data_IF_157759482958
#
_entry.id   IF_157759482958
#
_cell.length_a   1.000
_cell.length_b   1.000
_cell.length_c   1.000
_cell.angle_alpha   90.00
_cell.angle_beta   90.00
_cell.angle_gamma   90.00
#
_symmetry.space_group_name_H-M   'P 1'
#
loop_
_entity.id
_entity.type
_entity.pdbx_description
1 polymer ?
#
# COMPACT_ATOMS: atom_id res chain seq x y z
N UNK A 1 8.66 -13.16 -27.37
CA UNK A 1 8.66 -12.12 -26.70
C UNK A 1 8.81 -12.32 -25.69
N UNK A 2 9.69 -11.30 -24.60
CA UNK A 2 11.05 -11.32 -23.33
C UNK A 2 9.88 -11.90 -22.35
N UNK A 3 10.56 -13.33 -22.20
CA UNK A 3 10.13 -13.80 -20.76
C UNK A 3 10.91 -13.18 -19.56
N UNK A 4 9.55 -12.48 -18.08
CA UNK A 4 10.36 -11.64 -17.09
C UNK A 4 9.81 -12.74 -15.95
N UNK A 5 10.44 -13.11 -15.22
CA UNK A 5 10.34 -13.35 -13.41
C UNK A 5 10.47 -12.24 -12.47
N UNK A 6 9.18 -11.95 -11.99
CA UNK A 6 8.97 -10.74 -11.07
C UNK A 6 8.77 -11.49 -10.08
N UNK A 7 10.10 -11.64 -8.85
CA UNK A 7 9.47 -11.89 -7.72
C UNK A 7 9.21 -10.52 -6.38
N UNK A 8 7.95 -11.01 -5.81
CA UNK A 8 7.35 -9.57 -5.07
C UNK A 8 7.79 -10.13 -3.65
N UNK A 9 7.51 -8.82 -2.85
CA UNK A 9 7.28 -8.62 -0.98
C UNK A 9 5.89 -9.73 -0.63
N UNK A 10 6.20 -9.84 0.81
CA UNK A 10 5.02 -10.26 1.50
C UNK A 10 4.23 -9.64 1.76
N UNK A 11 4.84 -8.15 2.21
CA UNK A 11 3.75 -7.34 2.95
C UNK A 11 3.23 -6.08 1.46
N UNK A 12 1.48 -5.85 2.01
CA UNK A 12 0.96 -4.97 1.08
C UNK A 12 1.24 -3.51 0.40
N UNK A 13 2.20 -3.09 1.31
CA UNK A 13 2.89 -2.01 1.46
C UNK A 13 4.24 -2.10 0.36
N UNK A 14 5.26 -3.11 1.08
CA UNK A 14 5.80 -3.18 -0.08
C UNK A 14 5.91 -3.90 -1.54
N UNK A 15 4.71 -4.61 -1.58
CA UNK A 15 4.43 -5.15 -2.24
C UNK A 15 4.09 -4.30 -3.62
N UNK A 16 3.33 -3.39 -3.21
CA UNK A 16 2.77 -2.11 -4.07
C UNK A 16 4.08 -1.24 -4.31
N UNK A 17 5.04 -0.91 -3.53
CA UNK A 17 5.91 -0.02 -3.83
C UNK A 17 6.67 -0.30 -4.76
N UNK A 18 6.90 -1.97 -5.31
CA UNK A 18 7.41 -2.82 -6.18
C UNK A 18 6.68 -2.38 -7.57
N UNK A 19 5.64 -2.38 -7.44
CA UNK A 19 4.64 -2.23 -8.97
C UNK A 19 5.07 -0.93 -9.79
N UNK A 20 5.85 0.03 -9.18
CA UNK A 20 6.87 0.74 -10.45
C UNK A 20 7.73 -0.06 -11.20
N UNK A 21 8.36 -1.19 -10.91
CA UNK A 21 9.12 -1.68 -11.70
C UNK A 21 8.08 -2.36 -13.19
N UNK A 22 7.12 -3.31 -12.73
CA UNK A 22 6.26 -3.23 -13.65
C UNK A 22 5.61 -2.58 -14.67
N UNK A 23 5.43 -1.76 -13.78
CA UNK A 23 4.74 -0.09 -14.63
C UNK A 23 5.52 0.06 -15.51
N UNK A 24 7.36 0.47 -15.35
CA UNK A 24 7.95 0.49 -16.62
C UNK A 24 8.16 -0.78 -17.41
N UNK A 25 7.79 -2.13 -17.06
CA UNK A 25 8.48 -3.02 -17.88
C UNK A 25 7.23 -2.91 -18.87
N UNK A 26 6.19 -2.73 -18.73
CA UNK A 26 4.45 -2.55 -19.36
C UNK A 26 5.00 -1.12 -20.67
N UNK A 27 5.68 -0.53 -20.31
CA UNK A 27 5.71 1.04 -21.48
C UNK A 27 7.14 0.64 -21.72
N UNK A 28 7.77 0.15 -21.15
CA UNK A 28 9.65 -0.10 -21.93
C UNK A 28 9.45 -1.47 -22.80
N UNK A 29 8.69 -2.54 -22.69
CA UNK A 29 8.50 -3.64 -23.27
C UNK A 29 7.21 -4.14 -23.31
N UNK A 30 6.16 -3.86 -23.88
CA UNK A 30 5.12 -4.23 -23.76
C UNK A 30 4.90 -5.39 -24.39
N UNK A 31 5.61 -6.17 -25.33
CA UNK A 31 5.58 -7.85 -25.69
C UNK A 31 5.78 -8.54 -24.77
N UNK A 32 6.57 -8.04 -23.44
CA UNK A 32 6.91 -8.90 -22.43
C UNK A 32 5.76 -10.28 -22.11
N UNK A 33 6.22 -11.30 -21.42
CA UNK A 33 5.87 -11.99 -20.45
C UNK A 33 5.89 -12.25 -19.03
N UNK A 34 5.38 -11.40 -18.56
CA UNK A 34 5.60 -12.02 -16.89
C UNK A 34 5.38 -12.34 -16.30
N UNK A 35 5.75 -13.51 -15.22
CA UNK A 35 5.47 -14.21 -14.72
C UNK A 35 5.77 -13.76 -13.12
N UNK A 36 4.66 -13.30 -12.37
CA UNK A 36 4.35 -12.77 -10.64
C UNK A 36 4.49 -14.20 -9.88
N UNK A 37 5.76 -13.62 -8.99
CA UNK A 37 5.51 -14.69 -7.84
C UNK A 37 5.27 -14.06 -6.80
N UNK A 38 4.06 -14.30 -5.89
CA UNK A 38 3.65 -13.35 -4.78
C UNK A 38 3.12 -14.59 -3.86
N UNK A 39 3.16 -13.76 -2.44
CA UNK A 39 2.76 -14.46 -1.24
C UNK A 39 1.15 -14.08 -1.75
N UNK A 40 0.27 -14.96 -1.06
CA UNK A 40 -1.15 -15.09 -0.82
C UNK A 40 -1.97 -13.35 -0.77
N UNK A 41 -1.31 -13.00 0.39
CA UNK A 41 -2.33 -11.46 0.88
C UNK A 41 -1.45 -10.81 -0.34
N UNK A 42 -0.71 -10.22 -1.21
CA UNK A 42 -0.67 -9.30 -1.80
C UNK A 42 -1.00 -9.69 -3.73
N UNK A 43 -1.47 -11.10 -3.66
CA UNK A 43 -1.42 -11.62 -4.90
C UNK A 43 -2.44 -10.62 -5.93
N UNK A 44 -3.65 -10.56 -5.23
CA UNK A 44 -4.70 -10.25 -6.01
C UNK A 44 -4.27 -8.87 -6.80
N UNK A 45 -3.08 -8.22 -6.20
CA UNK A 45 -3.32 -6.93 -6.61
C UNK A 45 -2.23 -6.67 -7.99
N UNK A 46 -1.98 -7.94 -8.52
CA UNK A 46 -1.10 -8.19 -9.30
C UNK A 46 -1.96 -9.03 -10.73
N UNK A 47 -3.34 -9.46 -9.94
CA UNK A 47 -4.38 -10.03 -11.39
C UNK A 47 -4.48 -9.31 -12.40
N UNK A 48 -4.80 -8.49 -12.68
CA UNK A 48 -4.95 -7.17 -13.74
C UNK A 48 -4.04 -6.87 -14.03
N UNK A 49 -2.86 -7.11 -13.92
CA UNK A 49 -1.19 -6.28 -14.58
C UNK A 49 -1.54 -6.63 -16.35
N UNK A 50 -1.56 -6.05 -17.20
CA UNK A 50 -1.60 -6.37 -18.36
C UNK A 50 -0.48 -7.46 -19.26
N UNK A 51 0.38 -7.37 -18.96
CA UNK A 51 1.20 -8.52 -19.20
C UNK A 51 2.04 -9.31 -18.26
N UNK A 52 0.51 -10.17 -17.57
CA UNK A 52 1.05 -11.24 -17.16
C UNK A 52 0.36 -12.22 -17.44
N UNK A 53 1.57 -12.96 -17.41
CA UNK A 53 1.62 -14.61 -18.16
C UNK A 53 1.21 -15.37 -17.07
N UNK A 54 2.10 -15.27 -16.02
CA UNK A 54 1.49 -16.38 -14.79
C UNK A 54 1.30 -15.54 -13.62
N UNK A 55 0.39 -15.74 -12.75
CA UNK A 55 0.33 -15.35 -11.37
C UNK A 55 0.90 -17.08 -10.18
N UNK A 56 2.07 -16.75 -9.75
CA UNK A 56 2.33 -17.88 -9.11
C UNK A 56 2.03 -17.44 -7.45
N UNK A 57 1.34 -18.07 -6.95
CA UNK A 57 1.10 -17.61 -5.40
C UNK A 57 1.62 -18.86 -4.38
N UNK A 58 2.53 -18.59 -3.69
CA UNK A 58 3.47 -19.44 -2.70
C UNK A 58 3.31 -18.53 -1.55
N UNK A 59 2.76 -19.89 -0.44
CA UNK A 59 2.45 -18.96 1.00
C UNK A 59 4.35 -19.62 1.45
N UNK A 60 4.43 -19.41 2.90
CA UNK A 60 5.62 -19.15 3.74
C UNK A 60 5.20 -21.27 3.97
N UNK A 61 6.27 -21.93 4.31
CA UNK A 61 6.38 -23.09 4.26
C UNK A 61 7.67 -23.40 5.39
N UNK A 62 7.47 -24.28 6.01
CA UNK A 62 8.22 -25.33 6.78
C UNK A 62 9.54 -25.38 6.18
N UNK A 63 10.71 -25.26 6.87
CA UNK A 63 11.76 -25.82 5.94
C UNK A 63 12.29 -24.94 5.13
N UNK A 64 11.57 -23.91 4.66
CA UNK A 64 11.71 -22.98 3.44
C UNK A 64 11.36 -23.53 1.88
N UNK A 65 10.28 -25.01 2.43
CA UNK A 65 10.42 -25.41 1.02
C UNK A 65 9.62 -25.06 0.00
N UNK A 66 8.84 -23.66 0.51
CA UNK A 66 8.27 -23.01 -0.54
C UNK A 66 8.86 -22.69 -1.50
N UNK A 67 10.38 -22.22 -1.13
CA UNK A 67 11.30 -21.79 -2.28
C UNK A 67 11.63 -22.75 -3.29
N UNK A 68 11.90 -24.13 -3.11
CA UNK A 68 12.04 -25.25 -3.37
C UNK A 68 10.81 -24.90 -4.65
N UNK A 69 9.79 -25.32 -4.51
CA UNK A 69 8.71 -25.40 -5.08
C UNK A 69 8.25 -24.30 -6.46
N UNK A 70 8.79 -23.07 -5.93
CA UNK A 70 8.49 -22.05 -6.68
C UNK A 70 10.22 -22.32 -8.19
N UNK A 71 11.04 -22.96 -7.25
CA UNK A 71 12.22 -23.12 -7.98
C UNK A 71 11.81 -23.73 -9.12
N UNK A 72 10.89 -25.08 -8.64
CA UNK A 72 10.44 -26.15 -9.27
C UNK A 72 9.64 -25.74 -10.87
N UNK A 73 8.55 -24.64 -10.41
CA UNK A 73 7.83 -24.50 -10.91
C UNK A 73 8.25 -23.17 -12.58
N UNK A 74 9.41 -22.30 -11.53
CA UNK A 74 10.32 -21.64 -12.79
C UNK A 74 11.98 -21.84 -13.56
N UNK A 75 12.34 -23.71 -13.15
CA UNK A 75 13.40 -23.37 -13.58
C UNK A 75 13.56 -24.36 -14.60
N UNK A 76 11.94 -24.47 -15.16
CA UNK A 76 12.04 -25.75 -17.12
C UNK A 76 11.66 -24.55 -18.42
N UNK A 77 12.65 -23.17 -17.80
CA UNK A 77 12.67 -22.13 -19.02
C UNK A 77 13.71 -21.28 -18.67
N UNK A 78 14.69 -20.58 -20.11
CA UNK A 78 15.23 -19.37 -19.98
C UNK A 78 14.61 -18.10 -19.72
N UNK A 79 15.29 -17.30 -18.83
CA UNK A 79 14.11 -16.08 -18.13
C UNK A 79 15.15 -14.78 -19.12
N UNK A 80 14.76 -14.01 -19.22
CA UNK A 80 15.54 -12.79 -20.22
C UNK A 80 15.40 -12.27 -18.80
N UNK A 81 14.98 -11.53 -18.02
CA UNK A 81 15.37 -11.06 -17.05
C UNK A 81 14.61 -11.81 -15.77
N UNK A 82 15.27 -11.92 -14.65
CA UNK A 82 14.89 -12.50 -13.17
C UNK A 82 14.90 -11.07 -12.16
N UNK A 83 13.95 -10.65 -12.02
CA UNK A 83 13.65 -9.23 -10.87
C UNK A 83 13.18 -9.92 -9.78
N UNK A 84 14.54 -9.90 -8.68
CA UNK A 84 13.82 -10.43 -7.28
C UNK A 84 13.78 -9.72 -6.26
N UNK A 85 12.78 -9.35 -5.51
CA UNK A 85 12.40 -8.13 -4.31
C UNK A 85 12.77 -9.33 -3.08
N UNK A 86 12.97 -10.77 -3.17
CA UNK A 86 12.77 -11.04 -1.85
C UNK A 86 14.52 -11.52 -1.38
N UNK A 87 15.51 -11.46 -2.21
CA UNK A 87 16.65 -11.67 -2.31
C UNK A 87 16.93 -13.13 -2.06
N UNK A 88 15.58 -14.22 -2.92
CA UNK A 88 16.21 -15.33 -2.59
C UNK A 88 17.15 -15.94 -3.28
N UNK A 89 17.44 -16.85 -2.95
CA UNK A 89 18.71 -17.36 -3.52
C UNK A 89 18.15 -18.77 -4.60
N UNK A 90 16.92 -18.74 -4.89
CA UNK A 90 16.32 -19.35 -6.55
C UNK A 90 17.14 -18.72 -7.19
N UNK A 91 16.88 -17.96 -7.37
CA UNK A 91 17.01 -16.52 -8.78
C UNK A 91 18.21 -16.46 -9.15
N UNK A 92 19.69 -17.11 -8.05
CA UNK A 92 21.18 -17.57 -8.44
C UNK A 92 20.76 -18.54 -9.30
N UNK A 93 19.94 -19.78 -9.12
CA UNK A 93 20.33 -20.64 -9.66
C UNK A 93 18.78 -21.15 -10.96
N UNK A 94 18.61 -19.88 -11.43
CA UNK A 94 17.63 -19.61 -12.68
C UNK A 94 18.61 -19.82 -14.20
N UNK A 95 18.44 -20.29 -15.32
CA UNK A 95 18.93 -19.88 -16.32
C UNK A 95 18.55 -18.37 -16.98
N UNK A 96 19.32 -17.20 -16.53
CA UNK A 96 18.75 -16.09 -17.39
C UNK A 96 19.72 -15.07 -17.81
N UNK A 97 19.88 -14.31 -18.79
CA UNK A 97 20.38 -13.49 -19.39
C UNK A 97 20.43 -11.99 -18.37
N UNK A 98 19.57 -11.65 -17.68
CA UNK A 98 20.10 -10.60 -17.03
C UNK A 98 19.30 -10.47 -14.96
N UNK A 99 19.64 -10.62 -14.59
CA UNK A 99 19.39 -10.49 -13.04
C UNK A 99 19.49 -9.18 -12.07
N UNK A 100 18.38 -9.41 -11.44
CA UNK A 100 18.32 -7.94 -10.39
C UNK A 100 17.63 -8.35 -9.01
N UNK A 101 18.62 -8.80 -8.31
CA UNK A 101 18.85 -8.77 -6.87
C UNK A 101 18.42 -8.22 -5.92
N UNK A 102 17.26 -8.29 -5.01
CA UNK A 102 17.18 -7.17 -3.96
C UNK A 102 18.20 -7.09 -3.19
N UNK A 103 19.14 -6.51 -2.60
CA UNK A 103 20.16 -6.32 -1.47
C UNK A 103 19.78 -5.13 -1.01
N UNK A 104 19.53 -5.43 0.72
CA UNK A 104 19.22 -4.19 2.00
C UNK A 104 20.90 -3.48 2.16
N UNK A 105 21.05 -2.17 1.12
CA UNK A 105 21.99 -1.25 1.78
C UNK A 105 21.34 -0.73 3.01
N UNK A 106 22.05 -0.84 4.40
CA UNK A 106 22.41 0.16 5.93
C UNK A 106 22.20 1.45 5.21
N UNK A 107 21.58 2.43 6.22
CA UNK A 107 21.02 3.87 6.24
C UNK A 107 21.12 4.38 4.63
N UNK A 108 20.86 3.91 3.58
CA UNK A 108 19.90 4.10 2.49
C UNK A 108 18.46 5.05 2.59
N UNK A 109 18.49 6.95 3.01
CA UNK A 109 18.01 7.42 2.87
C UNK A 109 17.01 7.98 2.48
N UNK A 110 17.04 7.35 0.57
CA UNK A 110 15.69 7.24 -0.04
C UNK A 110 14.64 7.00 -0.44
N UNK A 111 13.87 7.01 -1.14
CA UNK A 111 12.37 6.59 -0.76
C UNK A 111 12.64 5.07 -1.45
N UNK A 112 11.84 3.97 -0.67
CA UNK A 112 11.94 2.76 -1.10
C UNK A 112 11.93 2.38 -2.77
N UNK A 113 11.12 2.97 -3.45
CA UNK A 113 10.23 3.23 -4.68
C UNK A 113 11.71 3.71 -5.70
N UNK A 114 12.67 4.59 -5.16
CA UNK A 114 13.75 4.81 -5.49
C UNK A 114 15.30 3.93 -5.34
N UNK A 115 15.09 3.22 -4.56
CA UNK A 115 15.85 2.19 -3.91
C UNK A 115 16.14 0.96 -4.85
N UNK A 116 14.42 0.67 -5.36
CA UNK A 116 14.17 -0.32 -5.77
C UNK A 116 14.54 -0.05 -7.52
N UNK A 117 14.15 1.06 -7.81
CA UNK A 117 14.32 1.30 -9.32
C UNK A 117 15.99 1.35 -9.49
N UNK A 118 16.71 1.86 -8.41
CA UNK A 118 17.99 1.79 -8.68
C UNK A 118 18.57 0.46 -8.43
N UNK A 119 18.08 -0.39 -7.56
CA UNK A 119 18.55 -1.73 -7.21
C UNK A 119 18.23 -2.35 -8.77
N UNK A 120 17.30 -2.17 -9.61
CA UNK A 120 16.37 -3.11 -10.77
C UNK A 120 17.58 -2.17 -12.02
N UNK A 121 17.84 -0.97 -11.85
CA UNK A 121 18.57 -0.41 -13.17
C UNK A 121 17.90 0.22 -14.18
N UNK A 122 16.79 0.91 -13.80
CA UNK A 122 15.76 1.63 -14.11
C UNK A 122 15.14 3.01 -13.97
N UNK A 123 15.04 3.98 -14.79
CA UNK A 123 14.30 5.22 -14.40
C UNK A 123 13.23 5.04 -13.23
N UNK A 124 13.24 5.63 -11.91
CA UNK A 124 12.27 6.02 -11.14
C UNK A 124 11.08 6.12 -11.95
N UNK A 125 9.74 5.13 -11.16
CA UNK A 125 8.69 5.11 -11.98
C UNK A 125 7.12 4.68 -10.93
N UNK A 126 6.51 5.41 -11.19
CA UNK A 126 5.67 5.38 -10.20
C UNK A 126 4.80 3.93 -9.54
N UNK A 127 4.51 3.70 -9.10
CA UNK A 127 3.35 2.27 -8.28
C UNK A 127 2.19 3.03 -9.05
N UNK A 128 1.87 1.27 -9.39
CA UNK A 128 0.46 1.57 -10.43
C UNK A 128 -0.17 0.15 -9.64
N UNK A 129 -1.30 0.31 -9.49
CA UNK A 129 -2.24 -0.68 -9.57
C UNK A 129 -3.23 -0.95 -10.99
N UNK A 130 -3.30 -2.10 -10.90
CA UNK A 130 -4.68 -2.18 -12.39
C UNK A 130 -5.55 -3.02 -12.04
N UNK A 131 -6.93 -2.56 -12.65
CA UNK A 131 -8.04 -3.05 -12.43
C UNK A 131 -9.22 -2.85 -14.06
N UNK A 132 -9.32 -4.77 -14.01
CA UNK A 132 -10.13 -4.83 -15.38
C UNK A 132 -11.54 -4.29 -14.70
N UNK A 133 -12.70 -4.31 -15.67
CA UNK A 133 -13.69 -3.40 -16.08
C UNK A 133 -14.59 -4.13 -14.38
N UNK A 134 -14.19 -5.39 -14.32
CA UNK A 134 -15.29 -6.30 -13.29
C UNK A 134 -14.85 -5.57 -11.93
N UNK A 135 -13.98 -4.97 -11.43
CA UNK A 135 -13.20 -4.51 -10.36
C UNK A 135 -13.80 -3.11 -9.97
N UNK A 136 -14.24 -2.28 -11.07
CA UNK A 136 -14.35 -0.91 -10.99
C UNK A 136 -15.72 -1.21 -11.39
N UNK A 137 -16.09 -2.03 -11.68
CA UNK A 137 -17.70 -1.72 -11.93
C UNK A 137 -18.63 -2.43 -10.70
N UNK A 138 -17.52 -3.35 -9.72
CA UNK A 138 -18.19 -3.33 -8.19
C UNK A 138 -18.02 -1.91 -7.31
N UNK A 139 -16.94 -1.03 -7.42
CA UNK A 139 -16.63 -0.24 -6.60
C UNK A 139 -17.37 1.09 -7.10
N UNK A 140 -17.85 1.65 -8.11
CA UNK A 140 -18.80 2.50 -8.94
C UNK A 140 -20.43 2.09 -8.35
N UNK A 141 -20.82 0.51 -8.28
CA UNK A 141 -21.72 0.13 -7.35
C UNK A 141 -21.86 0.36 -5.73
N UNK A 142 -20.67 0.57 -5.39
CA UNK A 142 -20.55 0.52 -3.84
C UNK A 142 -20.55 1.81 -3.62
N UNK A 143 -19.61 2.86 -4.32
CA UNK A 143 -18.99 4.15 -4.43
C UNK A 143 -19.54 5.19 -5.48
N UNK A 144 -21.23 5.12 -5.65
CA UNK A 144 -21.34 5.87 -7.02
C UNK A 144 -21.05 7.63 -6.86
N UNK A 145 -21.12 7.94 -7.84
CA UNK A 145 -20.18 9.29 -8.52
C UNK A 145 -22.12 10.24 -7.61
N UNK A 146 -21.02 11.84 -7.19
CA UNK A 146 -22.00 12.54 -6.37
C UNK A 146 -21.87 12.70 -5.16
N UNK A 147 -20.98 11.48 -4.28
CA UNK A 147 -20.67 11.67 -3.00
C UNK A 147 -19.61 12.04 -2.98
N UNK A 148 -19.08 12.79 -1.45
CA UNK A 148 -17.53 12.66 -1.49
C UNK A 148 -17.04 11.57 -0.57
N UNK A 149 -16.44 10.93 -0.66
CA UNK A 149 -15.67 9.59 -0.10
C UNK A 149 -14.32 9.99 0.53
N UNK A 150 -14.51 9.85 1.88
CA UNK A 150 -13.24 10.23 2.79
C UNK A 150 -12.73 8.61 2.63
N UNK A 151 -11.89 8.01 2.40
CA UNK A 151 -11.72 6.37 2.88
C UNK A 151 -10.36 6.64 4.41
N UNK A 152 -11.00 5.86 5.28
CA UNK A 152 -10.26 5.83 6.63
C UNK A 152 -9.70 4.24 6.41
N UNK A 153 -8.27 4.31 6.78
CA UNK A 153 -7.85 3.04 7.25
C UNK A 153 -7.01 3.05 8.67
N UNK A 154 -8.14 3.12 9.93
CA UNK A 154 -7.23 3.36 10.94
C UNK A 154 -6.52 2.14 11.88
N UNK A 155 -6.13 1.03 10.89
CA UNK A 155 -5.58 -0.13 11.35
C UNK A 155 -3.75 -0.21 10.70
N UNK A 156 -3.16 -0.65 11.38
CA UNK A 156 -1.77 -1.10 10.98
C UNK A 156 -0.80 -2.32 11.71
N UNK A 157 0.29 -2.59 10.86
CA UNK A 157 0.81 -3.90 11.08
C UNK A 157 1.73 -4.18 12.81
N UNK A 158 1.64 -2.60 13.62
CA UNK A 158 2.09 -2.75 14.57
C UNK A 158 1.26 -1.82 15.27
N UNK A 159 1.31 -1.83 16.93
CA UNK A 159 0.31 -0.73 17.73
C UNK A 159 0.94 0.30 18.00
N UNK A 160 2.22 0.00 18.06
CA UNK A 160 3.27 1.01 18.02
C UNK A 160 2.57 2.53 17.22
N UNK A 161 2.27 2.04 15.72
CA UNK A 161 1.83 2.71 14.46
C UNK A 161 0.86 3.48 14.63
N UNK A 162 -0.33 2.71 15.14
CA UNK A 162 -1.86 3.23 15.40
C UNK A 162 -1.80 4.23 15.86
N UNK A 163 -2.53 5.33 15.08
CA UNK A 163 -2.98 6.65 15.60
C UNK A 163 -4.71 5.79 16.54
N UNK A 164 -5.09 6.75 17.74
CA UNK A 164 -5.94 5.76 18.38
C UNK A 164 -7.50 6.34 18.14
N UNK A 165 -8.16 5.02 17.73
CA UNK A 165 -9.27 4.96 17.45
C UNK A 165 -10.33 6.06 17.58
N UNK A 166 -10.39 6.18 18.94
CA UNK A 166 -11.36 7.39 19.20
C UNK A 166 -11.03 8.48 18.33
N UNK A 167 -9.77 8.73 18.32
CA UNK A 167 -9.17 10.26 17.20
C UNK A 167 -9.68 10.36 16.12
N UNK A 168 -9.51 8.82 15.70
CA UNK A 168 -10.21 8.34 14.12
C UNK A 168 -11.75 8.79 14.42
N UNK A 169 -12.23 8.34 15.12
CA UNK A 169 -13.98 8.40 15.34
C UNK A 169 -14.04 9.97 14.96
N UNK A 170 -13.47 10.77 16.58
CA UNK A 170 -13.62 12.56 16.47
C UNK A 170 -13.51 12.52 15.38
N UNK A 171 -12.96 12.48 14.25
CA UNK A 171 -12.24 13.46 12.93
C UNK A 171 -13.39 12.74 12.31
N UNK A 172 -14.00 11.47 11.92
CA UNK A 172 -14.97 11.12 11.13
C UNK A 172 -16.57 11.53 11.66
N UNK A 173 -16.65 11.52 13.06
CA UNK A 173 -17.81 12.72 13.18
C UNK A 173 -17.43 14.49 12.67
N UNK A 174 -16.88 14.63 13.20
CA UNK A 174 -16.20 16.05 12.66
C UNK A 174 -16.79 16.80 11.39
N UNK A 175 -15.83 15.32 10.28
CA UNK A 175 -16.32 15.54 8.89
C UNK A 175 -17.36 15.26 8.44
N UNK A 176 -18.18 14.34 8.97
CA UNK A 176 -19.49 13.91 8.62
C UNK A 176 -20.59 15.29 9.05
N UNK A 177 -20.37 16.06 10.11
CA UNK A 177 -20.82 16.76 10.72
C UNK A 177 -20.83 18.47 9.89
N UNK A 178 -19.89 18.36 9.09
CA UNK A 178 -19.00 19.82 8.94
C UNK A 178 -19.49 19.80 6.97
N UNK A 179 -19.24 18.18 6.64
CA UNK A 179 -19.41 18.14 5.30
C UNK A 179 -20.69 17.31 4.41
N UNK A 180 -21.88 17.47 4.56
CA UNK A 180 -23.57 17.32 4.78
C UNK A 180 -23.30 16.16 3.11
N UNK A 181 -22.80 16.11 2.13
CA UNK A 181 -22.52 15.35 0.77
C UNK A 181 -21.16 14.11 0.95
N UNK A 182 -20.50 14.33 2.25
CA UNK A 182 -19.56 13.36 2.52
C UNK A 182 -19.93 12.18 3.39
N UNK A 183 -19.29 10.99 2.71
CA UNK A 183 -19.33 9.88 3.47
C UNK A 183 -17.78 9.12 3.76
N UNK A 184 -18.19 8.60 5.21
CA UNK A 184 -16.80 7.57 5.38
C UNK A 184 -16.59 6.24 4.56
N UNK A 185 -15.74 5.51 3.99
CA UNK A 185 -15.45 4.38 3.57
C UNK A 185 -14.09 3.68 4.43
N UNK A 186 -14.75 3.05 5.52
CA UNK A 186 -13.73 2.62 6.23
C UNK A 186 -13.15 1.21 5.71
N UNK A 187 -11.87 1.15 5.69
CA UNK A 187 -11.33 -0.20 5.13
C UNK A 187 -10.33 -0.47 5.85
N UNK A 188 -10.62 -1.68 6.82
CA UNK A 188 -9.69 -3.07 7.58
C UNK A 188 -9.93 -4.30 6.81
N UNK A 189 -9.14 -5.20 7.75
CA UNK A 189 -9.46 -6.37 7.73
C UNK A 189 -10.39 -7.43 8.50
N UNK A 190 -11.27 -7.94 8.03
CA UNK A 190 -12.24 -8.72 9.07
C UNK A 190 -11.92 -8.92 10.64
N UNK A 191 -10.38 -9.61 10.67
CA UNK A 191 -9.64 -9.52 12.21
C UNK A 191 -9.43 -8.16 12.89
N UNK A 192 -9.58 -7.12 12.04
CA UNK A 192 -9.34 -6.58 12.74
C UNK A 192 -10.44 -5.17 13.31
N UNK A 193 -11.60 -5.74 13.28
CA UNK A 193 -12.90 -5.57 13.28
C UNK A 193 -12.70 -4.49 14.84
N UNK A 194 -12.87 -5.59 15.93
CA UNK A 194 -12.04 -5.27 17.40
C UNK A 194 -11.95 -3.86 17.27
N UNK A 195 -10.68 -3.52 16.75
CA UNK A 195 -9.68 -2.21 16.39
C UNK A 195 -10.69 -1.32 16.24
N UNK A 196 -11.94 -1.07 15.35
CA UNK A 196 -12.30 -0.37 14.26
C UNK A 196 -13.89 -0.13 14.84
N UNK A 197 -14.15 -0.48 16.03
CA UNK A 197 -15.67 -0.90 16.70
C UNK A 197 -16.36 0.34 16.81
N UNK A 198 -15.34 1.04 17.85
CA UNK A 198 -15.68 2.33 18.08
C UNK A 198 -15.89 3.58 16.96
N UNK A 199 -15.37 3.35 16.17
CA UNK A 199 -15.57 4.25 14.71
C UNK A 199 -16.99 3.50 14.25
N UNK A 200 -17.42 2.26 13.71
CA UNK A 200 -18.43 1.68 13.59
C UNK A 200 -19.63 1.93 14.37
N UNK A 201 -19.73 2.23 15.41
CA UNK A 201 -20.79 2.14 16.52
C UNK A 201 -21.30 3.75 16.68
N UNK A 202 -20.18 4.87 16.03
CA UNK A 202 -20.56 6.42 16.59
C UNK A 202 -20.39 6.99 15.32
N UNK A 203 -19.98 6.46 14.06
CA UNK A 203 -20.03 7.56 12.78
C UNK A 203 -21.77 6.65 12.13
N UNK A 204 -22.72 7.80 11.93
CA UNK A 204 -24.19 7.02 11.57
C UNK A 204 -23.94 6.28 10.28
N UNK A 205 -24.75 5.41 10.59
CA UNK A 205 -24.92 4.07 9.58
C UNK A 205 -25.36 4.73 7.82
N UNK A 206 -26.07 5.93 7.81
CA UNK A 206 -26.29 6.35 6.32
C UNK A 206 -25.02 6.72 5.84
N UNK A 207 -24.41 6.96 6.78
CA UNK A 207 -22.41 8.29 6.48
C UNK A 207 -21.50 7.41 6.54
N UNK A 208 -21.80 5.81 6.63
CA UNK A 208 -20.31 5.18 6.58
C UNK A 208 -20.97 4.06 5.89
N UNK A 209 -20.50 3.80 4.90
CA UNK A 209 -19.41 2.98 3.73
C UNK A 209 -18.60 1.59 4.64
N UNK A 210 -19.19 0.66 5.05
CA UNK A 210 -18.12 -0.66 5.68
C UNK A 210 -17.38 -1.42 4.67
N UNK A 211 -16.32 -1.59 4.61
CA UNK A 211 -16.24 -2.50 3.40
C UNK A 211 -15.45 -3.56 4.37
N UNK A 212 -15.26 -4.02 5.40
CA UNK A 212 -15.17 -5.43 6.20
C UNK A 212 -16.02 -6.04 6.55
N UNK A 213 -17.62 -5.69 5.72
CA UNK A 213 -19.04 -6.37 5.89
C UNK A 213 -18.87 -7.64 4.62
N UNK A 214 -17.91 -7.18 3.85
CA UNK A 214 -17.78 -8.27 2.69
C UNK A 214 -16.30 -8.62 2.34
N UNK A 215 -15.83 -9.86 1.99
CA UNK A 215 -14.85 -10.53 1.76
C UNK A 215 -14.46 -9.66 0.17
N UNK A 216 -13.80 -8.77 0.44
CA UNK A 216 -13.80 -8.01 -1.29
C UNK A 216 -12.08 -8.40 -0.92
N UNK A 217 -11.17 -8.54 -1.72
CA UNK A 217 -9.83 -9.08 -2.54
C UNK A 217 -8.98 -7.54 -2.39
N UNK A 218 -7.86 -7.66 -2.81
CA UNK A 218 -7.14 -6.16 -2.49
C UNK A 218 -7.37 -5.59 -3.80
N UNK A 219 -7.40 -5.92 -4.62
CA UNK A 219 -8.07 -5.55 -5.92
C UNK A 219 -9.22 -4.73 -6.08
N UNK A 220 -9.62 -5.37 -5.42
CA UNK A 220 -11.73 -4.49 -5.17
C UNK A 220 -11.54 -2.90 -4.03
N UNK A 221 -10.44 -3.73 -2.76
CA UNK A 221 -10.43 -2.67 -2.34
C UNK A 221 -9.84 -1.26 -3.29
N UNK A 222 -8.43 -2.12 -4.42
CA UNK A 222 -7.82 -0.87 -4.64
C UNK A 222 -8.98 0.01 -5.43
N UNK A 223 -9.74 -0.47 -6.37
CA UNK A 223 -10.48 0.40 -7.61
C UNK A 223 -11.73 1.35 -6.62
N UNK A 224 -11.93 0.52 -4.89
CA UNK A 224 -12.46 1.11 -4.54
C UNK A 224 -12.07 2.59 -3.92
N UNK A 225 -10.42 2.57 -3.04
CA UNK A 225 -9.83 3.50 -2.75
C UNK A 225 -10.01 4.36 -4.08
N UNK A 226 -9.41 3.99 -5.36
CA UNK A 226 -9.38 4.57 -6.60
C UNK A 226 -10.58 5.67 -7.01
N UNK A 227 -12.27 5.45 -6.30
CA UNK A 227 -13.37 6.41 -6.36
C UNK A 227 -13.52 7.18 -4.92
N UNK A 228 -12.24 7.29 -4.31
CA UNK A 228 -12.60 8.02 -3.18
C UNK A 228 -11.58 9.25 -3.32
N UNK A 229 -11.94 10.80 -2.71
CA UNK A 229 -11.78 11.79 -3.18
C UNK A 229 -10.42 12.16 -2.50
N UNK A 230 -10.35 11.31 -1.18
CA UNK A 230 -9.46 11.75 0.13
C UNK A 230 -9.07 10.23 1.06
N UNK A 231 -7.79 10.00 1.21
CA UNK A 231 -7.40 8.78 2.27
C UNK A 231 -6.78 9.74 3.20
N UNK A 232 -7.14 8.96 4.52
CA UNK A 232 -6.75 8.80 6.01
C UNK A 232 -6.28 7.96 6.58
N UNK A 233 -5.11 7.54 7.12
CA UNK A 233 -4.72 6.23 7.28
C UNK A 233 -3.41 6.19 8.06
N UNK A 234 -2.85 5.61 8.97
CA UNK A 234 -1.17 5.06 9.28
C UNK A 234 -0.35 4.72 8.21
N UNK A 235 0.58 4.69 8.79
CA UNK A 235 1.65 4.07 7.82
C UNK A 235 1.51 2.85 7.77
N UNK A 236 0.91 2.02 6.65
CA UNK A 236 0.26 0.67 6.15
C UNK A 236 0.10 1.14 4.90
N UNK A 237 -0.19 -0.56 4.33
CA UNK A 237 0.11 -0.87 2.96
C UNK A 237 -1.13 -0.29 2.25
N UNK A 238 -2.29 -0.04 2.82
CA UNK A 238 -4.16 0.67 2.19
C UNK A 238 -3.35 2.02 1.88
N UNK A 239 -2.68 3.05 2.96
CA UNK A 239 -1.82 4.04 2.60
C UNK A 239 -0.70 4.58 1.23
N UNK A 240 -0.22 2.95 0.72
CA UNK A 240 0.18 2.94 -0.15
C UNK A 240 -0.27 2.37 -1.40
N UNK A 241 -1.33 1.91 -0.60
CA UNK A 241 -2.67 1.38 -2.15
C UNK A 241 -3.03 2.13 -2.45
N UNK A 242 -3.74 3.50 -1.76
CA UNK A 242 -4.24 4.99 -1.85
C UNK A 242 -3.69 5.50 -2.60
N UNK A 243 -2.24 6.43 -2.37
CA UNK A 243 -1.00 6.83 -3.38
C UNK A 243 -1.03 5.91 -4.41
N UNK A 244 -0.73 4.63 -4.58
CA UNK A 244 -0.53 4.51 -6.28
C UNK A 244 -1.68 4.71 -7.37
N UNK A 245 -3.05 4.11 -6.26
CA UNK A 245 -4.48 4.66 -7.40
C UNK A 245 -4.94 5.93 -7.74
N UNK A 246 -4.19 7.17 -6.98
CA UNK A 246 -4.00 8.38 -6.98
C UNK A 246 -4.91 9.48 -6.16
N UNK A 247 -5.38 8.34 -5.55
CA UNK A 247 -6.22 9.09 -4.38
C UNK A 247 -5.07 9.92 -3.55
N UNK A 248 -6.06 11.42 -3.38
CA UNK A 248 -4.94 12.36 -2.48
C UNK A 248 -4.91 12.07 -0.86
N UNK A 249 -3.78 11.28 -0.36
CA UNK A 249 -3.32 10.68 0.74
C UNK A 249 -2.33 11.20 1.78
N UNK A 250 -3.29 11.28 2.93
CA UNK A 250 -3.15 11.84 4.33
C UNK A 250 -2.46 10.78 4.85
N UNK A 251 -0.98 10.27 5.38
CA UNK A 251 -0.48 9.09 6.10
C UNK A 251 0.02 9.53 7.67
N UNK A 252 -0.39 8.90 8.39
CA UNK A 252 0.31 8.90 9.98
C UNK A 252 1.12 8.24 10.01
N UNK A 253 2.34 9.18 10.43
CA UNK A 253 3.26 8.65 11.03
C UNK A 253 4.22 9.10 12.35
N UNK A 254 4.57 8.18 13.12
CA UNK A 254 5.40 7.37 14.53
C UNK A 254 6.46 7.32 14.24
N UNK A 255 6.58 5.88 14.94
CA UNK A 255 7.84 5.24 14.66
C UNK A 255 8.44 4.35 13.54
N UNK A 256 8.38 5.40 12.52
CA UNK A 256 8.56 4.65 10.98
C UNK A 256 9.35 6.24 10.06
N UNK A 257 10.46 5.78 9.60
CA UNK A 257 11.08 6.80 8.46
C UNK A 257 10.29 7.30 7.35
N UNK A 258 9.44 8.05 7.45
CA UNK A 258 8.50 8.60 6.62
C UNK A 258 9.94 8.83 4.89
N UNK A 259 11.04 9.76 5.05
CA UNK A 259 11.59 9.71 4.15
C UNK A 259 12.03 8.01 3.14
N UNK A 260 11.60 7.33 3.77
CA UNK A 260 11.87 5.78 3.21
C UNK A 260 10.37 5.36 2.52
N UNK A 261 9.05 5.56 3.58
CA UNK A 261 7.76 4.87 3.08
C UNK A 261 6.76 5.43 3.30
N UNK A 262 7.30 7.50 2.73
CA UNK A 262 5.86 8.39 3.02
C UNK A 262 5.50 7.74 1.78
N UNK A 263 3.61 8.06 1.70
CA UNK A 263 2.75 8.25 0.23
C UNK A 263 3.84 8.29 -0.73
N UNK A 264 4.41 7.81 -1.66
CA UNK A 264 4.87 8.43 -2.96
C UNK A 264 3.89 8.89 -3.92
N UNK A 265 4.71 10.36 -4.31
CA UNK A 265 3.66 11.28 -4.83
C UNK A 265 4.25 11.08 -6.65
N UNK A 266 4.17 9.82 -6.87
CA UNK A 266 4.02 9.39 -8.28
C UNK A 266 3.29 10.16 -9.19
N UNK A 267 2.02 10.68 -8.87
CA UNK A 267 1.06 11.28 -10.05
C UNK A 267 1.64 12.59 -9.74
N UNK A 268 2.46 13.73 -8.64
CA UNK A 268 2.93 14.98 -8.97
C UNK A 268 3.62 14.61 -10.46
N UNK A 269 4.58 14.14 -10.71
CA UNK A 269 5.49 14.14 -11.86
C UNK A 269 4.91 13.89 -12.84
N UNK A 270 3.27 13.38 -13.03
CA UNK A 270 2.45 13.63 -14.11
C UNK A 270 1.60 14.55 -14.06
N UNK A 271 1.06 14.96 -13.17
CA UNK A 271 0.11 16.25 -13.03
C UNK A 271 0.70 17.81 -12.61
N UNK A 272 1.72 17.41 -11.66
CA UNK A 272 2.46 18.83 -10.91
C UNK A 272 1.66 19.31 -9.82
N UNK A 273 0.72 18.78 -9.20
CA UNK A 273 -0.13 18.72 -7.98
C UNK A 273 0.01 17.83 -7.02
N UNK A 274 0.73 17.97 -5.83
CA UNK A 274 1.38 17.46 -4.60
C UNK A 274 0.22 17.21 -4.28
N UNK A 275 -0.45 16.03 -4.28
CA UNK A 275 -1.97 15.22 -2.99
C UNK A 275 -1.73 14.38 -2.22
N UNK A 276 -0.46 14.54 -1.62
CA UNK A 276 0.01 13.60 -0.97
C UNK A 276 0.79 14.10 0.53
N UNK A 277 0.43 14.24 1.64
CA UNK A 277 0.71 14.49 2.93
C UNK A 277 1.18 13.95 3.95
N UNK A 278 2.19 14.03 4.53
CA UNK A 278 2.59 13.28 6.12
C UNK A 278 2.36 14.61 7.15
N UNK A 279 1.49 13.42 7.77
CA UNK A 279 1.49 14.12 8.80
C UNK A 279 2.26 12.60 10.19
N UNK A 280 3.35 13.74 10.85
CA UNK A 280 3.99 12.70 11.86
C UNK A 280 4.11 13.69 13.43
N UNK A 281 3.94 12.20 14.62
CA UNK A 281 4.44 13.21 15.77
C UNK A 281 5.54 13.78 15.78
N UNK A 282 6.02 14.94 16.79
CA UNK A 282 6.51 15.69 17.19
C UNK A 282 8.19 15.19 17.22
N UNK A 283 8.27 13.51 17.71
CA UNK A 283 9.36 13.41 17.95
C UNK A 283 9.92 12.76 17.00
N UNK A 284 10.91 12.76 16.36
CA UNK A 284 11.59 11.94 15.38
C UNK A 284 11.71 10.06 15.16
N UNK A 285 11.75 9.80 14.02
CA UNK A 285 12.41 8.16 14.46
C UNK A 285 13.21 7.94 15.17
N UNK A 286 14.35 8.52 15.23
CA UNK A 286 16.10 8.29 16.08
C UNK A 286 15.46 8.72 17.12
N UNK A 287 14.72 9.75 17.63
CA UNK A 287 14.25 10.11 19.06
C UNK A 287 13.33 8.97 19.83
N UNK A 288 12.52 8.66 19.16
CA UNK A 288 11.39 7.53 19.50
C UNK A 288 12.47 5.99 20.10
N UNK A 289 13.41 5.94 19.15
CA UNK A 289 14.10 4.66 19.21
C UNK A 289 14.86 5.03 20.18
N UNK A 290 15.37 6.24 20.56
CA UNK A 290 16.73 6.05 21.54
C UNK A 290 15.81 6.28 22.82
N UNK A 291 14.44 5.74 22.86
CA UNK A 291 13.99 6.01 24.14
C UNK A 291 13.65 4.48 24.96
N UNK A 292 14.28 4.24 26.57
CA UNK A 292 14.18 3.17 27.02
C UNK A 292 13.30 1.90 26.75
N UNK A 293 11.84 1.94 26.83
CA UNK A 293 11.25 1.53 26.66
C UNK A 293 10.79 1.33 24.74
N UNK A 294 11.40 1.54 24.24
CA UNK A 294 11.61 1.65 22.71
C UNK A 294 11.05 0.39 22.32
N UNK A 295 9.91 -0.79 21.74
CA UNK A 295 10.25 -2.18 21.71
C UNK A 295 9.30 -2.55 20.48
N UNK A 296 9.52 -2.90 19.16
CA UNK A 296 8.33 -3.06 18.29
C UNK A 296 8.15 -4.52 18.68
N UNK A 297 8.07 -5.31 19.99
CA UNK A 297 7.40 -6.44 20.58
C UNK A 297 6.49 -5.67 21.81
N UNK A 298 6.87 -4.33 21.87
CA UNK A 298 5.23 -3.69 23.27
C UNK A 298 4.50 -3.66 22.08
N UNK A 299 3.15 -3.35 22.97
CA UNK A 299 1.88 -3.11 22.65
C UNK A 299 1.88 -1.23 22.96
N UNK A 300 2.85 -0.69 23.13
CA UNK A 300 2.84 0.81 23.46
C UNK A 300 2.25 1.31 21.93
N UNK A 301 1.36 2.11 21.90
CA UNK A 301 1.39 3.44 20.99
C UNK A 301 2.47 4.77 20.81
N UNK A 302 2.82 4.62 20.04
CA UNK A 302 3.96 6.06 20.18
C UNK A 302 3.70 6.76 19.41
N UNK A 303 1.95 7.28 18.72
CA UNK A 303 1.25 8.17 18.18
C UNK A 303 0.73 9.59 19.25
N UNK A 304 1.02 9.11 20.39
CA UNK A 304 -0.09 9.69 21.12
C UNK A 304 -0.12 11.61 21.17
N UNK A 305 1.39 11.89 20.44
CA UNK A 305 1.94 13.18 20.45
C UNK A 305 0.87 13.89 19.07
N UNK A 306 0.04 13.16 18.46
CA UNK A 306 -0.51 13.66 17.20
C UNK A 306 -1.96 13.68 17.51
N UNK A 307 -2.17 15.46 17.60
CA UNK A 307 -3.43 15.64 18.05
C UNK A 307 -4.69 15.81 16.92
N UNK A 308 -5.96 15.55 17.23
CA UNK A 308 -6.74 15.71 16.72
C UNK A 308 -6.79 17.15 15.57
N UNK A 309 -6.90 17.88 16.41
CA UNK A 309 -6.78 19.25 15.94
C UNK A 309 -5.55 19.31 14.49
N UNK A 310 -4.86 19.30 14.69
CA UNK A 310 -3.56 18.75 13.93
C UNK A 310 -4.18 18.42 12.10
N UNK A 311 -4.37 16.80 12.55
CA UNK A 311 -4.87 16.30 11.45
C UNK A 311 -5.88 16.94 10.79
N UNK A 312 -7.04 17.72 11.51
CA UNK A 312 -8.25 18.19 11.40
C UNK A 312 -8.21 19.22 10.61
N UNK A 313 -7.40 20.35 10.66
CA UNK A 313 -6.45 21.19 9.64
C UNK A 313 -6.33 20.82 8.35
N UNK A 314 -5.58 20.08 8.16
CA UNK A 314 -4.40 19.57 6.94
C UNK A 314 -5.84 18.78 6.33
N UNK A 315 -6.46 18.11 7.35
CA UNK A 315 -8.01 17.27 6.33
C UNK A 315 -8.84 18.21 5.69
N UNK A 316 -9.48 19.05 6.38
CA UNK A 316 -9.86 20.22 5.87
C UNK A 316 -9.72 21.23 4.69
N UNK A 317 -8.01 21.48 4.58
CA UNK A 317 -7.55 22.23 3.50
C UNK A 317 -7.57 21.23 2.52
N UNK A 318 -6.84 19.89 2.34
CA UNK A 318 -6.96 18.87 1.23
C UNK A 318 -8.33 18.87 0.40
N UNK A 319 -9.25 18.51 1.83
CA UNK A 319 -11.01 18.80 1.30
C UNK A 319 -11.38 19.80 0.46
N UNK A 320 -11.46 21.64 0.83
CA UNK A 320 -10.83 22.14 -0.45
C UNK A 320 -10.57 22.85 -0.82
N UNK A 321 -9.06 21.16 -1.93
CA UNK A 321 -8.60 21.82 -2.87
C UNK A 321 -9.28 20.47 -3.70
N UNK A 322 -9.97 19.75 -3.74
CA UNK A 322 -11.15 18.85 -4.46
C UNK A 322 -12.09 19.19 -4.80
#
# INVERSE_FOLDING_TARGET
MKKILFITCSRIGDAVLTTGVLNHIQNATPSAQVTIASDPLPAPLFTDYPLLDNLIIFAKQKHSRHWFNLWKQVKGQHWDWVIDLRGSVISYALRCGRRSVWRQKPNDQRHKVEQIASMVGIPVTSPTIWFKHNRLEVAKNLLPEGTFYLAMAPAANWVGKQWAIERFTTIAGKFCETHPNAKIVLIAAPHERPMVQTLVENVPPAKLINLMDRHYDLGQIGACLQQCQLFLGNDSGLMHMAAAVGTPTIGLFGPSREENYGPYDGHFAETGVKVNTVIRILKTYDQLKAMPNFSHQSQDCYMNDLTVDTVWEILNQQYKQN
#
